data_IF_247440885612
#
_entry.id   IF_247440885612
#
_cell.length_a   1.000
_cell.length_b   1.000
_cell.length_c   1.000
_cell.angle_alpha   90.00
_cell.angle_beta   90.00
_cell.angle_gamma   90.00
#
_symmetry.space_group_name_H-M   'P 1'
#
loop_
_entity.id
_entity.type
_entity.pdbx_description
1 polymer ?
#
# COMPACT_ATOMS: atom_id res chain seq x y z
N UNK A 1 -32.84 9.60 -14.82
CA UNK A 1 -31.89 8.45 -14.15
C UNK A 1 -31.99 7.90 -15.17
N UNK A 2 -30.57 7.15 -16.22
CA UNK A 2 -30.57 6.03 -17.08
C UNK A 2 -29.54 5.35 -15.67
N UNK A 3 -30.01 4.52 -14.79
CA UNK A 3 -28.88 2.99 -14.82
C UNK A 3 -28.91 2.49 -15.96
N UNK A 4 -27.08 2.49 -16.76
CA UNK A 4 -26.55 1.46 -17.19
C UNK A 4 -26.64 0.19 -16.87
N UNK A 5 -26.81 -0.78 -17.46
CA UNK A 5 -26.50 -2.42 -17.39
C UNK A 5 -25.32 -2.50 -17.15
N UNK A 6 -25.09 -3.47 -16.01
CA UNK A 6 -23.81 -4.55 -16.09
C UNK A 6 -23.27 -5.32 -16.97
N UNK A 7 -22.66 -4.97 -17.42
CA UNK A 7 -22.24 -5.57 -18.53
C UNK A 7 -21.07 -6.91 -17.47
N UNK A 8 -21.20 -8.05 -18.25
CA UNK A 8 -20.48 -9.65 -17.44
C UNK A 8 -19.04 -9.31 -17.96
N UNK A 9 -17.97 -9.27 -17.71
CA UNK A 9 -17.01 -9.67 -18.28
C UNK A 9 -16.38 -11.04 -18.17
N UNK A 10 -16.51 -11.46 -19.18
CA UNK A 10 -15.98 -12.79 -19.43
C UNK A 10 -14.51 -12.87 -18.76
N UNK A 11 -14.13 -13.75 -18.49
CA UNK A 11 -13.14 -13.98 -17.67
C UNK A 11 -11.20 -13.74 -18.66
N UNK A 12 -10.83 -12.34 -18.42
CA UNK A 12 -9.82 -12.01 -19.65
C UNK A 12 -8.76 -13.14 -18.85
N UNK A 13 -8.49 -14.22 -20.30
CA UNK A 13 -7.15 -14.77 -20.00
C UNK A 13 -5.87 -14.11 -19.62
N UNK A 14 -5.79 -13.50 -19.11
CA UNK A 14 -4.28 -12.53 -18.76
C UNK A 14 -3.92 -12.81 -17.68
N UNK A 15 -2.64 -13.61 -17.84
CA UNK A 15 -1.57 -14.18 -16.89
C UNK A 15 -1.29 -12.72 -15.99
N UNK A 16 -1.99 -12.88 -14.41
CA UNK A 16 -2.06 -11.70 -13.88
C UNK A 16 -0.02 -11.65 -13.35
N UNK A 17 0.27 -10.83 -14.18
CA UNK A 17 1.70 -10.51 -14.00
C UNK A 17 1.53 -9.43 -13.11
N UNK A 18 2.20 -9.39 -11.88
CA UNK A 18 2.26 -8.99 -10.53
C UNK A 18 1.24 -8.86 -9.76
N UNK A 19 1.19 -9.50 -8.68
CA UNK A 19 0.39 -9.49 -7.76
C UNK A 19 0.83 -8.57 -6.30
N UNK A 20 0.37 -7.18 -6.94
CA UNK A 20 0.57 -5.99 -6.28
C UNK A 20 -0.30 -6.16 -4.72
N UNK A 21 0.35 -5.97 -3.92
CA UNK A 21 -0.75 -5.49 -2.75
C UNK A 21 -1.10 -4.16 -2.99
N UNK A 22 -2.45 -4.47 -2.46
CA UNK A 22 -3.44 -3.31 -2.66
C UNK A 22 -2.77 -2.08 -1.72
N UNK A 23 -2.68 -1.33 -1.33
CA UNK A 23 -2.56 -0.38 -0.99
C UNK A 23 -3.26 -0.34 1.24
N UNK A 24 -2.67 -0.47 1.65
CA UNK A 24 -3.50 -0.90 2.85
C UNK A 24 -3.15 1.12 4.06
N UNK A 25 -4.10 1.17 4.56
CA UNK A 25 -3.92 1.90 5.25
C UNK A 25 -4.40 1.69 7.03
N UNK A 26 -3.36 1.25 7.42
CA UNK A 26 -2.99 0.70 9.04
C UNK A 26 -3.24 1.53 10.17
N UNK A 27 -4.22 2.33 11.14
CA UNK A 27 -3.93 3.18 12.05
C UNK A 27 -3.72 2.10 13.32
N UNK A 28 -2.81 2.21 13.73
CA UNK A 28 -2.57 1.50 15.23
C UNK A 28 -2.49 2.63 16.37
N UNK A 29 -3.22 2.21 17.55
CA UNK A 29 -3.24 2.96 18.63
C UNK A 29 -1.46 3.55 18.65
N UNK A 30 -1.54 4.73 18.92
CA UNK A 30 -0.34 5.59 18.42
C UNK A 30 0.35 5.67 20.31
N UNK A 31 1.15 4.98 20.85
CA UNK A 31 1.45 4.66 21.95
C UNK A 31 3.15 5.50 21.18
N UNK A 32 3.56 6.62 22.18
CA UNK A 32 5.22 7.00 22.30
C UNK A 32 6.01 6.20 22.72
N UNK A 33 6.44 5.43 21.53
CA UNK A 33 7.17 4.21 22.06
C UNK A 33 8.71 4.41 21.27
N UNK A 34 9.26 3.54 20.62
CA UNK A 34 10.57 4.08 20.22
C UNK A 34 10.27 4.67 18.35
N UNK A 35 10.75 5.91 18.22
CA UNK A 35 10.38 6.74 17.75
C UNK A 35 11.84 6.94 16.93
N UNK A 36 11.85 7.40 15.38
CA UNK A 36 13.18 7.03 14.62
C UNK A 36 13.62 9.33 15.16
N UNK A 37 14.79 9.66 15.15
CA UNK A 37 15.23 10.98 14.89
C UNK A 37 14.44 11.86 13.74
N UNK A 38 14.04 13.03 14.10
CA UNK A 38 13.68 13.94 12.95
C UNK A 38 14.00 13.93 11.54
N UNK A 39 15.31 14.07 11.23
CA UNK A 39 16.13 13.40 10.09
C UNK A 39 15.47 12.25 9.23
N UNK A 40 15.71 11.35 9.98
CA UNK A 40 15.05 9.74 10.14
C UNK A 40 13.71 9.68 9.75
N UNK A 41 13.15 10.21 10.30
CA UNK A 41 12.00 10.17 9.92
C UNK A 41 11.18 10.81 8.51
N UNK A 42 11.75 12.48 7.97
CA UNK A 42 11.72 12.84 7.11
C UNK A 42 12.31 11.91 6.33
N UNK A 43 13.23 11.31 5.74
CA UNK A 43 13.65 10.31 5.09
C UNK A 43 12.76 9.43 4.48
N UNK A 44 12.12 8.67 5.43
CA UNK A 44 11.65 7.68 5.64
C UNK A 44 10.02 7.51 5.44
N UNK A 45 9.27 8.75 5.64
CA UNK A 45 7.99 9.28 5.84
C UNK A 45 7.37 8.96 6.58
N UNK A 46 7.72 8.17 7.86
CA UNK A 46 7.43 8.23 8.53
C UNK A 46 8.00 8.62 10.44
N UNK A 47 7.39 8.50 11.42
CA UNK A 47 8.34 8.80 12.70
C UNK A 47 8.12 7.34 13.21
N UNK A 48 7.12 6.50 12.86
CA UNK A 48 7.52 5.25 13.75
C UNK A 48 7.79 4.34 13.10
N UNK A 49 8.89 3.64 13.39
CA UNK A 49 9.82 2.03 12.81
C UNK A 49 9.08 1.44 12.11
N UNK A 50 8.02 0.77 13.30
CA UNK A 50 6.77 -0.31 12.73
C UNK A 50 6.17 0.24 11.69
N UNK A 51 6.08 1.65 11.07
CA UNK A 51 5.02 1.72 9.51
C UNK A 51 5.54 1.95 8.31
N UNK A 52 7.29 2.09 8.96
CA UNK A 52 8.06 1.82 7.30
C UNK A 52 7.98 0.14 6.72
N UNK A 53 7.57 0.98 5.66
CA UNK A 53 7.36 -0.35 4.46
C UNK A 53 7.40 0.18 3.10
N UNK A 54 8.58 0.16 2.97
CA UNK A 54 9.39 0.34 1.62
C UNK A 54 8.67 -0.62 0.12
N UNK A 55 8.38 0.10 -1.05
CA UNK A 55 8.38 -1.00 -1.59
C UNK A 55 9.26 -1.44 -2.68
N UNK A 56 9.29 -3.06 -2.37
CA UNK A 56 10.45 -3.55 -3.38
C UNK A 56 10.38 -3.70 -4.44
N UNK A 57 11.45 -3.30 -5.42
CA UNK A 57 11.31 -3.21 -6.53
C UNK A 57 12.16 -4.56 -6.93
N UNK A 58 11.31 -6.01 -7.60
CA UNK A 58 11.86 -6.93 -8.14
C UNK A 58 12.19 -6.44 -9.64
N UNK A 59 13.64 -6.65 -9.28
CA UNK A 59 14.45 -6.39 -10.38
C UNK A 59 13.76 -7.47 -11.72
N UNK A 60 13.20 -7.15 -12.72
CA UNK A 60 12.54 -7.91 -13.89
C UNK A 60 13.90 -8.39 -14.92
#
# INVERSE_FOLDING_TARGET
MLQKPIINMEPATGKMDNCYQLAHAYVPYQVLGEVYSPSEALCKGTLFPRLYMPYQYERS
#
